data_IF_100858548650
#
_entry.id   IF_100858548650
#
_cell.length_a   1.000
_cell.length_b   1.000
_cell.length_c   1.000
_cell.angle_alpha   90.00
_cell.angle_beta   90.00
_cell.angle_gamma   90.00
#
_symmetry.space_group_name_H-M   'P 1'
#
loop_
_entity.id
_entity.type
_entity.pdbx_description
1 polymer ?
#
# COMPACT_ATOMS: atom_id res chain seq x y z
N UNK A 1 4.68 9.32 -2.03
CA UNK A 1 3.09 9.74 -1.77
C UNK A 1 2.89 11.41 -1.33
N UNK A 2 1.53 11.48 -1.25
CA UNK A 2 1.12 12.92 -0.66
C UNK A 2 -0.32 13.02 -0.28
N UNK A 3 -0.70 13.65 0.62
CA UNK A 3 -2.23 13.68 1.09
C UNK A 3 -2.44 14.88 1.14
N UNK A 4 -3.55 15.63 0.74
CA UNK A 4 -3.97 17.56 0.31
C UNK A 4 -5.79 17.05 0.51
N UNK A 5 -5.53 18.24 1.33
CA UNK A 5 -7.05 18.90 0.88
C UNK A 5 -6.85 20.34 0.16
N UNK A 6 -7.66 20.93 -0.66
CA UNK A 6 -8.16 21.88 -1.62
C UNK A 6 -9.18 22.16 -1.04
N UNK A 7 -9.66 23.47 -2.10
CA UNK A 7 -11.27 23.76 -2.51
C UNK A 7 -11.60 22.91 -3.13
N UNK A 8 -12.67 22.74 -3.17
CA UNK A 8 -13.51 21.28 -3.80
C UNK A 8 -12.30 20.24 -4.31
N UNK A 9 -11.41 20.01 -3.72
CA UNK A 9 -11.07 18.86 -4.35
C UNK A 9 -9.97 18.53 -3.05
N UNK A 10 -9.71 16.39 -3.12
CA UNK A 10 -8.83 15.93 -2.54
C UNK A 10 -7.91 15.29 -3.05
N UNK A 11 -6.92 14.90 -2.42
CA UNK A 11 -5.57 14.28 -2.94
C UNK A 11 -5.35 13.20 -1.72
N UNK A 12 -5.07 11.64 -2.37
CA UNK A 12 -4.50 10.75 -1.08
C UNK A 12 -4.36 9.78 -2.22
N UNK A 13 -2.13 9.90 -2.37
CA UNK A 13 -1.80 8.65 -3.29
C UNK A 13 -0.71 8.29 -2.04
N UNK A 14 -0.74 7.03 -2.21
CA UNK A 14 -0.04 6.12 -0.84
C UNK A 14 1.72 6.59 -1.34
N UNK A 15 2.96 5.96 -0.22
CA UNK A 15 3.67 6.07 -1.11
C UNK A 15 4.18 4.56 -1.35
N UNK A 16 5.42 4.86 -2.45
CA UNK A 16 5.82 3.28 -3.12
C UNK A 16 7.17 3.47 -2.94
N UNK A 17 7.94 2.09 -3.71
CA UNK A 17 9.27 1.76 -3.16
C UNK A 17 9.67 2.51 -4.54
N UNK A 18 10.75 2.76 -3.89
CA UNK A 18 11.89 3.78 -5.12
C UNK A 18 12.02 3.32 -5.80
N UNK A 19 13.35 1.87 -5.78
CA UNK A 19 13.46 1.15 -6.87
C UNK A 19 12.47 0.76 -8.17
N UNK A 20 11.33 0.28 -7.74
CA UNK A 20 9.94 -0.66 -8.15
C UNK A 20 9.72 1.46 -9.31
N UNK A 21 9.45 1.94 -8.54
CA UNK A 21 9.39 3.35 -8.97
C UNK A 21 10.02 3.56 -10.16
N UNK A 22 11.42 3.59 -10.23
CA UNK A 22 12.46 3.98 -11.03
C UNK A 22 12.66 3.09 -12.06
N UNK A 23 12.52 1.60 -11.69
CA UNK A 23 12.30 0.73 -12.77
C UNK A 23 10.87 0.96 -13.72
N UNK A 24 10.04 1.40 -13.32
CA UNK A 24 8.47 1.42 -14.11
C UNK A 24 9.06 2.62 -14.72
N UNK A 25 9.86 4.20 -14.49
CA UNK A 25 10.18 4.77 -14.91
C UNK A 25 10.67 4.87 -16.58
N UNK A 26 11.97 3.78 -15.89
CA UNK A 26 12.95 2.81 -17.15
C UNK A 26 12.12 2.10 -18.03
N UNK A 27 11.15 1.73 -18.13
CA UNK A 27 10.52 0.56 -18.84
C UNK A 27 9.24 2.00 -19.70
N UNK A 28 9.17 2.89 -19.18
CA UNK A 28 8.39 3.87 -19.83
C UNK A 28 9.16 4.25 -20.69
N UNK A 29 10.00 5.14 -19.94
CA UNK A 29 11.05 5.40 -21.39
C UNK A 29 11.41 4.78 -22.12
N UNK A 30 11.85 3.24 -22.30
CA UNK A 30 12.35 2.15 -23.61
C UNK A 30 10.63 2.07 -24.27
N UNK A 31 9.91 2.12 -23.70
CA UNK A 31 8.94 1.72 -24.39
C UNK A 31 7.56 2.57 -23.87
N UNK A 32 7.34 3.43 -24.71
CA UNK A 32 5.75 4.30 -24.78
C UNK A 32 4.63 4.24 -24.83
N UNK A 33 4.65 2.92 -25.77
CA UNK A 33 3.25 2.72 -25.64
C UNK A 33 3.01 1.26 -24.47
N UNK A 34 3.81 1.07 -23.37
CA UNK A 34 4.02 0.39 -21.71
C UNK A 34 2.44 0.67 -21.84
N UNK A 35 1.21 -0.27 -21.42
CA UNK A 35 0.00 -0.35 -21.07
C UNK A 35 0.43 -0.43 -18.94
N UNK A 36 -1.10 -0.09 -18.30
CA UNK A 36 -1.23 0.10 -16.66
C UNK A 36 -0.48 -1.22 -16.14
N UNK A 37 -1.03 -2.58 -17.20
CA UNK A 37 -0.67 -3.49 -16.26
C UNK A 37 0.30 -4.53 -16.66
N UNK A 38 1.36 -3.47 -17.33
CA UNK A 38 2.58 -4.21 -17.67
C UNK A 38 3.40 -3.32 -17.18
N UNK A 39 3.04 -1.74 -16.66
CA UNK A 39 3.30 -1.18 -15.87
C UNK A 39 3.53 -1.89 -13.95
N UNK A 40 2.52 -2.62 -13.94
CA UNK A 40 2.40 -3.26 -12.32
C UNK A 40 3.23 -4.18 -12.29
N UNK A 41 3.73 -4.74 -13.55
CA UNK A 41 4.94 -6.00 -13.27
C UNK A 41 5.85 -5.30 -12.13
N UNK A 42 6.69 -4.04 -12.57
CA UNK A 42 7.53 -3.36 -12.03
C UNK A 42 7.33 -3.00 -10.93
N UNK A 43 5.67 -2.25 -10.45
CA UNK A 43 5.08 -1.10 -9.38
C UNK A 43 4.15 -2.48 -8.87
N UNK A 44 4.63 -3.17 -7.85
CA UNK A 44 3.37 -4.26 -7.42
C UNK A 44 2.87 -3.79 -6.59
N UNK A 45 2.70 -2.52 -6.06
CA UNK A 45 1.98 -1.76 -5.17
C UNK A 45 2.51 -0.73 -3.87
N UNK A 46 1.52 -0.23 -3.41
CA UNK A 46 2.25 0.59 -2.44
C UNK A 46 3.16 -0.11 -1.42
N UNK A 47 4.01 0.94 -0.85
CA UNK A 47 4.62 0.32 0.40
C UNK A 47 4.90 0.89 1.07
N UNK A 48 4.05 1.07 1.77
CA UNK A 48 4.08 2.01 3.66
C UNK A 48 5.16 1.95 4.32
N UNK A 49 5.88 2.87 4.75
CA UNK A 49 6.77 2.91 5.93
C UNK A 49 6.34 2.42 7.29
N UNK A 50 5.16 2.45 7.43
CA UNK A 50 4.85 1.44 8.67
C UNK A 50 4.40 -0.49 8.44
N UNK A 51 4.38 -0.37 7.14
CA UNK A 51 4.73 -2.04 6.81
C UNK A 51 2.71 -1.71 6.70
N UNK A 52 2.19 -3.22 7.32
CA UNK A 52 1.20 -3.69 7.24
C UNK A 52 0.96 -4.67 5.73
N UNK A 53 -0.17 -5.16 5.99
CA UNK A 53 -0.82 -6.08 4.96
C UNK A 53 -1.78 -5.82 4.34
N UNK A 54 -1.72 -5.75 2.65
CA UNK A 54 -2.19 -5.17 1.68
C UNK A 54 -3.24 -6.54 1.49
N UNK A 55 -4.69 -6.57 1.50
CA UNK A 55 -5.75 -7.44 1.41
C UNK A 55 -5.98 -7.79 -0.23
N UNK A 56 -6.28 -6.82 -1.00
CA UNK A 56 -6.28 -7.22 -2.22
C UNK A 56 -5.90 -6.04 -3.09
N UNK A 57 -5.31 -6.53 -4.24
CA UNK A 57 -4.50 -6.08 -5.26
C UNK A 57 -5.85 -5.56 -6.60
N UNK A 58 -6.75 -5.96 -6.68
CA UNK A 58 -7.60 -5.50 -7.35
C UNK A 58 -7.82 -3.74 -7.21
N UNK A 59 -7.92 -3.37 -5.93
CA UNK A 59 -8.15 -1.65 -5.61
C UNK A 59 -6.85 -1.01 -5.95
N UNK A 60 -5.80 -1.72 -6.16
CA UNK A 60 -4.39 -1.33 -6.68
C UNK A 60 -4.14 -0.80 -8.33
N UNK A 61 -4.83 -1.97 -8.96
CA UNK A 61 -5.23 -1.89 -10.08
C UNK A 61 -6.11 -0.80 -10.52
N UNK A 62 -7.18 -1.00 -10.42
CA UNK A 62 -8.05 -0.07 -10.20
C UNK A 62 -7.91 1.61 -10.21
N UNK A 63 -7.16 1.68 -8.61
CA UNK A 63 -6.43 2.99 -8.57
C UNK A 63 -5.11 3.36 -9.29
N UNK A 64 -4.61 2.69 -10.23
CA UNK A 64 -3.65 3.00 -11.24
C UNK A 64 -3.97 3.41 -12.02
N UNK A 65 -5.50 2.39 -12.84
CA UNK A 65 -6.26 3.12 -14.79
C UNK A 65 -6.43 4.58 -13.94
N UNK A 66 -7.51 4.22 -13.27
CA UNK A 66 -8.70 5.30 -13.17
C UNK A 66 -8.45 6.68 -11.99
N UNK A 67 -6.76 6.58 -11.07
CA UNK A 67 -6.62 7.76 -10.21
C UNK A 67 -7.12 7.70 -8.89
N UNK A 68 -8.36 6.78 -8.63
CA UNK A 68 -9.22 6.05 -7.87
C UNK A 68 -9.79 4.47 -7.19
N UNK A 69 -9.04 3.93 -6.19
CA UNK A 69 -9.47 3.13 -5.72
C UNK A 69 -9.49 2.30 -4.08
N UNK A 70 -10.04 1.45 -3.86
CA UNK A 70 -9.67 1.08 -2.52
C UNK A 70 -8.97 0.36 -2.09
N UNK A 71 -7.83 0.45 -1.15
CA UNK A 71 -6.68 -0.95 -0.83
C UNK A 71 -6.77 -0.75 0.58
N UNK A 72 -7.42 -2.01 0.70
CA UNK A 72 -8.00 -2.53 2.28
C UNK A 72 -6.53 -2.98 2.64
N UNK A 73 -6.12 -1.96 3.97
CA UNK A 73 -4.71 -2.33 5.09
C UNK A 73 -4.78 -2.75 6.47
N UNK A 74 -4.33 -3.91 6.60
CA UNK A 74 -4.50 -4.58 7.88
C UNK A 74 -2.82 -4.56 8.78
N UNK A 75 -3.08 -4.64 10.05
CA UNK A 75 -2.05 -4.84 10.81
C UNK A 75 -1.73 -6.11 10.79
N UNK A 76 0.01 -6.09 10.62
CA UNK A 76 0.45 -7.44 11.15
C UNK A 76 0.32 -8.14 12.18
N UNK A 77 -0.02 -9.47 12.24
CA UNK A 77 -0.71 -9.70 14.01
C UNK A 77 0.31 -11.48 13.57
N UNK A 78 0.43 -11.68 15.22
CA UNK A 78 0.85 -13.20 15.49
C UNK A 78 -0.03 -13.76 16.59
N UNK A 79 -0.31 -14.84 16.30
CA UNK A 79 -1.51 -15.50 17.97
C UNK A 79 -0.53 -16.38 18.25
N UNK A 80 -0.09 -16.17 19.89
CA UNK A 80 0.89 -16.64 20.62
C UNK A 80 -0.07 -17.29 21.55
N UNK A 81 0.35 -18.64 21.58
CA UNK A 81 -0.14 -19.75 22.85
C UNK A 81 0.65 -19.67 23.70
N UNK A 82 0.51 -19.67 25.24
CA UNK A 82 0.74 -19.46 26.62
C UNK A 82 0.85 -21.19 27.07
N UNK A 83 1.44 -21.25 27.92
CA UNK A 83 1.83 -22.51 28.75
C UNK A 83 0.26 -23.12 29.37
N UNK A 84 -0.56 -21.92 29.60
CA UNK A 84 -1.84 -21.91 30.22
C UNK A 84 -3.18 -22.22 29.53
N UNK A 85 -3.06 -22.52 28.10
CA UNK A 85 -3.84 -22.13 27.25
C UNK A 85 -4.53 -20.81 26.57
N UNK A 86 -3.73 -19.98 27.70
CA UNK A 86 -3.72 -18.29 27.48
C UNK A 86 -3.45 -18.33 25.91
N UNK A 87 -4.04 -17.29 25.01
CA UNK A 87 -3.98 -16.78 23.57
C UNK A 87 -3.60 -15.55 23.62
N UNK A 88 -2.46 -15.07 23.10
CA UNK A 88 -1.90 -13.58 22.96
C UNK A 88 -2.28 -12.89 21.62
N UNK A 89 -2.44 -11.78 21.23
CA UNK A 89 -2.42 -11.42 19.64
C UNK A 89 -1.48 -10.75 20.34
N UNK A 90 0.04 -10.47 19.25
CA UNK A 90 0.71 -10.06 19.01
C UNK A 90 1.02 -8.71 17.81
N UNK A 91 0.52 -7.72 17.99
CA UNK A 91 0.67 -6.65 16.44
C UNK A 91 1.88 -6.08 16.10
N UNK A 92 2.41 -6.61 15.52
CA UNK A 92 3.92 -6.28 15.09
C UNK A 92 3.97 -5.08 13.92
N UNK A 93 2.83 -5.25 13.26
CA UNK A 93 3.40 -3.56 12.48
C UNK A 93 1.66 -3.18 11.97
N UNK A 94 1.87 -1.94 12.12
CA UNK A 94 -0.05 -1.43 12.21
C UNK A 94 0.08 -0.62 10.57
N UNK A 95 -1.31 -0.06 10.12
CA UNK A 95 -1.60 0.52 9.02
C UNK A 95 -1.16 1.38 8.79
N UNK A 96 -1.10 2.16 7.63
CA UNK A 96 -0.39 3.57 7.68
C UNK A 96 -1.45 4.78 7.93
N UNK A 97 -0.77 6.12 8.66
CA UNK A 97 -1.65 6.84 9.38
C UNK A 97 -2.06 6.66 10.56
N UNK A 98 -1.78 5.18 11.30
CA UNK A 98 -2.60 5.05 12.30
C UNK A 98 -2.03 5.39 13.83
N UNK A 99 -2.60 6.48 14.61
CA UNK A 99 -1.55 6.52 15.26
C UNK A 99 -2.00 5.10 16.57
N UNK A 100 -0.51 4.55 16.95
CA UNK A 100 -0.72 3.20 18.14
C UNK A 100 -1.31 3.78 19.62
N UNK A 101 -1.32 4.88 20.24
CA UNK A 101 -2.37 5.32 21.22
C UNK A 101 -3.73 5.22 21.28
N UNK A 102 -4.20 5.62 19.89
CA UNK A 102 -5.62 5.09 19.74
C UNK A 102 -6.17 4.09 19.58
N UNK A 103 -5.45 2.87 19.33
CA UNK A 103 -5.61 1.45 19.49
C UNK A 103 -5.58 0.64 20.80
#
# INVERSE_FOLDING_TARGET
>A
GSIGIAVGMATSIPPHNLKETIDAVIAYARNKDITVEELLQYIKGPDFPTGGVILSTKGILEAYKTGRGQIPLRSEYEIVQLKNEEFRIIITKIPYNIRKSAI
#
